data_IF_958590000630
#
_entry.id   IF_958590000630
#
_cell.length_a   1.000
_cell.length_b   1.000
_cell.length_c   1.000
_cell.angle_alpha   90.00
_cell.angle_beta   90.00
_cell.angle_gamma   90.00
#
_symmetry.space_group_name_H-M   'P 1'
#
loop_
_entity.id
_entity.type
_entity.pdbx_description
1 polymer ?
#
# COMPACT_ATOMS: atom_id res chain seq x y z
N UNK A 1 7.23 -6.59 6.03
CA UNK A 1 6.90 -5.21 5.56
C UNK A 1 5.24 -4.83 5.62
N UNK A 2 4.99 -3.46 5.90
CA UNK A 2 3.60 -3.01 5.95
C UNK A 2 3.15 -2.29 4.75
N UNK A 3 2.64 -2.62 4.00
CA UNK A 3 1.78 -2.11 3.48
C UNK A 3 0.55 -0.92 3.30
N UNK A 4 0.28 -0.22 3.18
CA UNK A 4 -0.85 0.82 3.32
C UNK A 4 -1.27 1.49 2.30
N UNK A 5 -2.62 0.74 2.28
CA UNK A 5 -3.73 1.56 1.47
C UNK A 5 -4.62 2.88 2.02
N UNK A 6 -5.32 2.94 0.72
CA UNK A 6 -6.30 4.44 1.31
C UNK A 6 -7.56 3.87 2.40
N UNK A 7 -8.23 2.95 1.90
CA UNK A 7 -9.50 2.85 2.07
C UNK A 7 -9.89 1.62 1.44
N UNK A 8 -10.33 0.09 1.57
CA UNK A 8 -11.38 -0.47 0.68
C UNK A 8 -12.45 0.33 -0.05
N UNK A 9 -11.95 -0.26 -1.55
CA UNK A 9 -13.28 0.02 -2.52
C UNK A 9 -14.18 -0.52 -2.25
N UNK A 10 -15.52 -0.45 -2.87
CA UNK A 10 -16.36 -1.01 -2.80
C UNK A 10 -17.12 -2.62 -3.08
N UNK A 11 -15.99 -2.69 -3.85
CA UNK A 11 -15.77 -4.16 -4.02
C UNK A 11 -14.91 -5.05 -3.03
N UNK A 12 -14.10 -4.29 -2.89
CA UNK A 12 -13.48 -5.04 -2.05
C UNK A 12 -13.63 -5.00 -0.46
N UNK A 13 -14.22 -4.55 0.01
CA UNK A 13 -15.48 -4.37 1.17
C UNK A 13 -16.35 -5.61 1.09
N UNK A 14 -16.97 -5.54 0.16
CA UNK A 14 -18.24 -6.47 -0.15
C UNK A 14 -17.54 -8.11 -0.20
N UNK A 15 -16.35 -8.01 -0.32
CA UNK A 15 -16.01 -9.27 -0.85
C UNK A 15 -15.45 -9.90 0.23
N UNK A 16 -14.89 -8.90 1.28
CA UNK A 16 -14.00 -9.31 2.25
C UNK A 16 -12.15 -9.34 1.97
N UNK A 17 -12.20 -8.93 0.83
CA UNK A 17 -10.48 -9.29 0.24
C UNK A 17 -9.41 -7.40 0.32
N UNK A 18 -8.17 -7.41 0.36
CA UNK A 18 -7.60 -6.39 -0.62
C UNK A 18 -8.05 -6.30 -1.93
N UNK A 19 -7.62 -4.81 -2.25
CA UNK A 19 -7.44 -4.84 -3.66
C UNK A 19 -8.18 -5.81 -5.09
N UNK A 20 -9.33 -6.22 -4.11
CA UNK A 20 -10.69 -7.18 -5.28
C UNK A 20 -11.21 -6.47 -6.19
N UNK A 21 -10.97 -4.69 -6.48
CA UNK A 21 -11.61 -4.05 -7.49
C UNK A 21 -11.20 -4.55 -8.76
N UNK A 22 -12.13 -4.23 -9.51
CA UNK A 22 -11.99 -4.43 -10.88
C UNK A 22 -10.99 -3.60 -11.65
N UNK A 23 -10.20 -4.00 -12.72
CA UNK A 23 -9.25 -3.09 -13.15
C UNK A 23 -7.89 -2.82 -12.19
N UNK A 24 -8.12 -3.14 -10.89
CA UNK A 24 -7.13 -2.65 -9.43
C UNK A 24 -5.68 -3.78 -10.21
N UNK A 25 -4.41 -3.25 -10.16
CA UNK A 25 -3.25 -3.80 -11.18
C UNK A 25 -2.68 -4.65 -9.46
N UNK A 26 -3.08 -4.19 -8.68
CA UNK A 26 -2.05 -4.64 -7.97
C UNK A 26 -1.84 -6.19 -7.61
N UNK A 27 -2.22 -7.16 -7.48
CA UNK A 27 -1.66 -8.76 -7.45
C UNK A 27 -1.13 -8.53 -8.47
N UNK A 28 -1.39 -8.88 -9.93
CA UNK A 28 -0.81 -8.93 -11.26
C UNK A 28 0.45 -8.63 -10.97
N UNK A 29 0.58 -6.40 -10.39
CA UNK A 29 2.11 -6.27 -10.72
C UNK A 29 2.83 -6.97 -9.25
N UNK A 30 2.72 -7.20 -8.27
CA UNK A 30 3.37 -7.99 -6.70
C UNK A 30 3.75 -8.88 -7.24
N UNK A 31 3.37 -9.96 -8.36
CA UNK A 31 3.79 -10.84 -9.09
C UNK A 31 4.81 -10.78 -9.75
N UNK A 32 4.43 -9.75 -11.20
CA UNK A 32 5.59 -9.24 -12.17
C UNK A 32 6.65 -8.82 -11.75
N UNK A 33 6.55 -7.63 -10.33
CA UNK A 33 7.27 -7.09 -10.09
C UNK A 33 8.37 -7.86 -9.00
N UNK A 34 8.54 -9.08 -8.34
CA UNK A 34 9.02 -9.83 -7.62
C UNK A 34 8.68 -9.38 -6.43
N UNK A 35 7.82 -8.84 -5.67
CA UNK A 35 7.34 -8.68 -4.29
C UNK A 35 6.91 -9.57 -3.75
N UNK A 36 6.29 -10.38 -5.17
CA UNK A 36 5.85 -11.84 -3.95
C UNK A 36 6.14 -13.09 -5.02
N UNK A 37 6.70 -14.42 -4.94
CA UNK A 37 7.22 -15.13 -5.47
C UNK A 37 6.34 -16.22 -6.32
N UNK A 38 5.11 -15.63 -6.26
CA UNK A 38 4.03 -16.83 -6.58
C UNK A 38 2.82 -15.55 -7.00
N UNK A 39 2.08 -16.29 -8.11
CA UNK A 39 0.99 -15.46 -8.72
C UNK A 39 -0.16 -15.66 -7.30
N UNK A 40 -0.93 -14.39 -6.98
CA UNK A 40 -1.81 -14.54 -5.88
C UNK A 40 -3.30 -13.79 -6.45
N UNK A 41 -3.89 -13.94 -6.06
CA UNK A 41 -5.46 -13.57 -6.84
C UNK A 41 -5.99 -12.40 -5.37
N UNK A 42 -6.64 -11.50 -5.02
CA UNK A 42 -7.13 -10.88 -4.20
C UNK A 42 -8.33 -12.53 -3.19
N UNK A 43 -8.40 -13.26 -3.51
CA UNK A 43 -9.20 -14.10 -2.96
C UNK A 43 -7.86 -14.87 -1.81
N UNK A 44 -6.74 -14.81 -2.46
CA UNK A 44 -5.54 -15.40 -1.54
C UNK A 44 -4.55 -14.57 -0.81
N UNK A 45 -5.50 -13.16 -0.56
CA UNK A 45 -4.84 -11.95 0.31
C UNK A 45 -4.46 -12.79 1.03
N UNK A 46 -4.54 -13.31 1.93
CA UNK A 46 -4.09 -14.00 3.85
C UNK A 46 -2.42 -14.84 3.10
N UNK A 47 -2.27 -14.97 2.30
CA UNK A 47 -1.43 -16.10 1.80
C UNK A 47 0.09 -14.83 1.55
N UNK A 48 -0.05 -13.55 1.36
CA UNK A 48 0.59 -12.97 1.77
C UNK A 48 1.47 -12.37 3.11
N UNK A 49 0.87 -12.78 3.94
CA UNK A 49 1.57 -12.72 5.48
C UNK A 49 2.76 -14.08 5.22
N UNK A 50 2.67 -15.10 4.71
CA UNK A 50 3.72 -16.05 4.15
C UNK A 50 5.08 -15.47 3.81
N UNK A 51 5.06 -14.21 3.02
CA UNK A 51 6.11 -13.55 2.54
C UNK A 51 6.62 -12.64 3.51
N UNK A 52 6.34 -12.87 4.75
CA UNK A 52 6.43 -11.12 5.65
C UNK A 52 6.02 -10.30 5.13
N UNK A 53 4.84 -9.70 4.49
CA UNK A 53 3.70 -9.06 4.22
C UNK A 53 2.72 -8.60 4.62
N UNK A 54 2.47 -7.50 5.69
CA UNK A 54 1.33 -7.13 6.36
C UNK A 54 0.89 -6.16 5.40
N UNK A 55 -0.83 -6.10 5.52
CA UNK A 55 -1.63 -5.38 4.55
C UNK A 55 -2.82 -4.64 5.61
N UNK A 56 -2.90 -3.09 5.75
CA UNK A 56 -3.62 -2.28 6.25
C UNK A 56 -3.98 -1.04 5.62
N UNK A 57 -4.90 -0.63 5.87
CA UNK A 57 -5.95 1.32 5.14
C UNK A 57 -5.50 1.86 6.17
N UNK A 58 -5.45 3.36 5.90
CA UNK A 58 -5.83 3.76 6.52
C UNK A 58 -7.10 4.55 7.08
N UNK A 59 -7.63 4.60 7.00
CA UNK A 59 -9.25 4.44 6.87
C UNK A 59 -10.45 3.03 6.65
N UNK A 60 -10.96 2.82 7.29
CA UNK A 60 -11.94 1.63 7.23
C UNK A 60 -13.12 1.88 6.65
N UNK A 61 -13.43 2.93 6.50
CA UNK A 61 -14.60 3.10 5.96
C UNK A 61 -14.69 2.63 4.46
N UNK A 62 -15.87 2.32 3.62
CA UNK A 62 -15.56 1.87 2.49
C UNK A 62 -15.71 2.99 1.44
N UNK A 63 -15.09 3.60 0.43
CA UNK A 63 -15.74 4.52 -0.32
C UNK A 63 -14.92 4.16 -1.91
N UNK A 64 -16.07 4.95 -2.97
CA UNK A 64 -15.49 5.01 -4.18
C UNK A 64 -14.14 5.59 -4.39
N UNK A 65 -14.06 6.77 -3.74
CA UNK A 65 -12.21 7.20 -4.25
C UNK A 65 -11.64 7.90 -2.98
N UNK A 66 -10.18 8.12 -2.90
CA UNK A 66 -10.23 9.09 -1.75
C UNK A 66 -10.78 10.09 -1.11
N UNK A 67 -11.40 10.66 -2.48
CA UNK A 67 -11.76 12.30 -1.95
C UNK A 67 -13.10 12.27 -1.32
N UNK A 68 -13.97 10.96 -1.24
CA UNK A 68 -14.69 10.82 -0.41
C UNK A 68 -14.64 10.88 1.31
N UNK A 69 -13.54 9.81 1.20
CA UNK A 69 -12.97 10.14 2.87
C UNK A 69 -13.09 11.78 3.16
N UNK A 70 -13.88 12.01 4.63
CA UNK A 70 -13.39 13.02 5.32
C UNK A 70 -12.74 13.22 6.25
N UNK A 71 -12.26 14.38 6.52
CA UNK A 71 -11.06 14.56 7.13
C UNK A 71 -10.67 14.15 8.50
N UNK A 72 -12.09 14.06 9.41
CA UNK A 72 -12.10 13.48 11.04
C UNK A 72 -11.74 12.14 10.32
N UNK A 73 -12.26 11.55 9.55
CA UNK A 73 -12.37 10.06 9.18
C UNK A 73 -10.14 9.59 9.27
N UNK A 74 -9.90 10.63 8.49
CA UNK A 74 -8.58 10.43 8.23
C UNK A 74 -7.45 10.86 9.66
N UNK A 75 -8.09 11.63 10.28
CA UNK A 75 -7.52 12.08 11.68
C UNK A 75 -7.22 11.05 12.71
N UNK A 76 -8.88 9.98 12.75
CA UNK A 76 -8.73 9.12 13.39
C UNK A 76 -7.64 7.71 12.75
N UNK A 77 -7.81 7.65 11.37
CA UNK A 77 -6.80 6.83 10.73
C UNK A 77 -5.31 6.81 11.00
N UNK A 78 -5.18 8.18 11.18
CA UNK A 78 -3.40 8.39 11.11
C UNK A 78 -3.21 7.88 12.74
N UNK A 79 -3.73 8.42 13.99
CA UNK A 79 -3.69 7.65 15.08
C UNK A 79 -3.63 6.62 15.27
N UNK A 80 -4.38 5.53 14.79
CA UNK A 80 -4.49 3.99 14.38
C UNK A 80 -3.59 3.31 13.91
N UNK A 81 -3.24 3.96 12.49
CA UNK A 81 -1.70 3.43 12.27
C UNK A 81 -0.21 3.87 12.40
N UNK A 82 -0.39 5.05 13.04
CA UNK A 82 0.65 5.36 13.59
C UNK A 82 0.83 4.51 15.01
N UNK A 83 -0.25 4.32 15.80
CA UNK A 83 -0.29 3.28 17.15
C UNK A 83 0.34 1.57 16.24
N UNK A 84 -0.35 1.42 15.34
CA UNK A 84 0.15 0.07 14.62
C UNK A 84 1.99 -0.08 13.78
N UNK A 85 2.01 0.82 13.59
CA UNK A 85 3.60 0.99 13.12
C UNK A 85 4.67 1.04 14.40
N UNK A 86 4.01 1.51 15.25
CA UNK A 86 5.30 1.27 16.55
C UNK A 86 5.38 0.58 17.19
N UNK A 87 4.10 -0.77 17.14
CA UNK A 87 3.83 -1.21 17.56
C UNK A 87 4.32 -2.80 17.28
N UNK A 88 4.29 -2.53 15.61
CA UNK A 88 4.87 -4.09 14.65
C UNK A 88 6.05 -3.75 14.33
N UNK A 89 6.81 -2.33 14.04
CA UNK A 89 8.18 -1.93 14.34
C UNK A 89 8.29 -2.83 12.98
N UNK A 90 7.85 -2.54 11.74
CA UNK A 90 8.59 -3.10 10.25
C UNK A 90 9.62 -2.33 9.91
N UNK A 91 10.02 -3.42 8.93
CA UNK A 91 11.47 -2.62 7.86
C UNK A 91 11.00 -1.69 7.57
N UNK A 92 9.94 -2.13 6.39
CA UNK A 92 9.88 -1.33 5.50
C UNK A 92 8.06 -1.02 5.52
N UNK A 93 7.87 0.23 5.74
CA UNK A 93 6.53 0.78 5.08
C UNK A 93 6.11 1.41 3.99
N UNK A 94 5.41 0.82 3.03
CA UNK A 94 5.15 0.76 1.67
C UNK A 94 3.66 1.73 1.99
N UNK A 95 3.18 2.56 1.36
CA UNK A 95 2.45 3.22 0.53
C UNK A 95 2.05 2.86 -0.50
N UNK A 96 0.70 2.85 -0.90
CA UNK A 96 0.00 2.34 -2.12
C UNK A 96 -0.40 3.59 -2.66
N UNK A 97 0.29 4.62 -3.20
CA UNK A 97 -0.05 5.84 -3.54
C UNK A 97 0.17 7.43 -2.68
N UNK A 98 0.97 8.03 -4.15
CA UNK A 98 1.33 9.28 -3.08
C UNK A 98 0.02 10.00 -1.97
N UNK A 99 -1.19 10.07 -2.22
CA UNK A 99 -1.93 10.68 -1.91
C UNK A 99 -2.14 10.12 -0.37
N UNK A 100 -2.00 9.06 -0.47
CA UNK A 100 -2.10 7.81 1.44
C UNK A 100 -1.22 8.45 2.10
N UNK A 101 0.42 8.63 1.48
CA UNK A 101 1.61 9.11 2.48
C UNK A 101 1.02 10.24 2.50
N UNK A 102 0.67 11.49 1.61
CA UNK A 102 0.30 12.94 1.94
C UNK A 102 -0.49 13.34 3.19
N UNK A 103 -1.64 12.07 3.40
CA UNK A 103 -2.72 11.99 4.21
C UNK A 103 -2.40 11.80 5.46
N UNK A 104 -1.60 10.73 5.39
CA UNK A 104 -0.38 10.04 6.83
C UNK A 104 0.37 11.23 7.37
N UNK A 105 1.21 11.58 6.88
CA UNK A 105 2.24 11.98 7.07
C UNK A 105 1.84 14.02 7.16
N UNK A 106 0.98 14.25 6.58
CA UNK A 106 0.95 15.80 6.01
C UNK A 106 2.07 16.40 5.25
N UNK A 107 2.79 15.59 4.65
CA UNK A 107 3.77 16.02 3.62
C UNK A 107 4.00 15.69 1.94
N UNK A 108 4.51 16.44 1.30
CA UNK A 108 4.48 16.22 -0.10
C UNK A 108 4.92 14.85 -0.27
N UNK A 109 5.42 14.52 -1.24
CA UNK A 109 6.81 13.29 -1.65
C UNK A 109 6.41 12.83 -3.27
N UNK A 110 7.41 12.48 -3.70
CA UNK A 110 8.25 11.80 -4.23
C UNK A 110 7.75 10.26 -4.50
N UNK A 111 7.54 9.48 -6.04
CA UNK A 111 7.94 8.18 -5.62
C UNK A 111 8.65 7.94 -5.41
N UNK A 112 9.11 6.47 -4.90
CA UNK A 112 9.98 5.33 -4.56
C UNK A 112 10.71 5.60 -2.96
N UNK A 113 11.84 5.49 -2.59
CA UNK A 113 12.04 5.42 -1.36
C UNK A 113 12.34 6.69 -0.88
N UNK A 114 11.94 7.15 0.22
CA UNK A 114 11.89 8.37 1.02
C UNK A 114 13.14 8.51 2.07
N UNK A 115 13.94 10.23 2.39
CA UNK A 115 14.64 9.99 2.92
C UNK A 115 14.47 9.83 4.39
N UNK A 116 13.01 10.28 5.06
CA UNK A 116 12.93 10.39 5.85
C UNK A 116 11.91 8.68 6.77
N UNK A 117 12.76 8.42 7.98
CA UNK A 117 12.07 6.97 8.52
C UNK A 117 10.75 7.61 8.95
N UNK A 118 9.60 6.41 9.07
CA UNK A 118 8.23 6.66 10.21
C UNK A 118 9.05 5.55 11.04
N UNK A 119 9.07 6.04 12.19
CA UNK A 119 8.97 4.59 13.83
C UNK A 119 9.83 3.74 13.05
N UNK A 120 11.18 4.65 12.60
CA UNK A 120 12.79 3.43 12.24
C UNK A 120 12.15 3.12 11.05
N UNK A 121 11.40 2.43 10.35
CA UNK A 121 10.49 2.09 9.35
C UNK A 121 11.48 2.73 8.37
N UNK A 122 11.50 2.21 6.95
CA UNK A 122 12.36 2.98 5.81
C UNK A 122 10.69 2.92 4.86
N UNK A 123 10.91 4.21 4.23
CA UNK A 123 9.43 4.39 3.55
C UNK A 123 9.39 4.38 2.18
N UNK A 124 8.94 3.72 1.58
CA UNK A 124 8.64 3.62 0.38
C UNK A 124 7.25 4.31 -0.03
N UNK A 125 6.73 4.93 -1.20
CA UNK A 125 5.65 5.45 -1.78
C UNK A 125 5.66 4.69 -3.14
N UNK A 126 4.42 4.06 -3.46
CA UNK A 126 4.67 3.35 -4.79
C UNK A 126 3.18 4.38 -5.41
N UNK A 127 3.47 4.34 -7.27
CA UNK A 127 2.20 4.59 -7.62
C UNK A 127 0.92 4.24 -7.11
N UNK A 128 -0.55 4.60 -6.99
CA UNK A 128 -1.55 4.11 -6.73
C UNK A 128 -1.90 2.54 -7.62
N UNK A 129 -2.10 1.56 -7.68
CA UNK A 129 -2.61 0.49 -8.15
C UNK A 129 -4.51 0.61 -8.44
N UNK A 130 -5.22 0.95 -7.81
CA UNK A 130 -6.08 1.62 -8.50
C UNK A 130 -6.40 1.71 -9.81
N UNK A 131 -7.32 1.16 -9.95
CA UNK A 131 -8.03 1.52 -11.72
C UNK A 131 -8.60 2.97 -12.08
N UNK A 132 -8.68 3.37 -10.64
CA UNK A 132 -8.99 5.24 -10.55
C UNK A 132 -7.59 5.95 -11.00
N UNK A 133 -6.51 5.34 -10.80
CA UNK A 133 -5.25 5.64 -11.42
C UNK A 133 -4.91 5.61 -12.90
N UNK A 134 -5.82 6.29 -13.84
CA UNK A 134 -5.50 6.02 -15.14
C UNK A 134 -4.52 6.62 -15.29
N UNK A 135 -3.89 7.83 -15.18
CA UNK A 135 -2.78 8.56 -15.75
C UNK A 135 -1.05 7.92 -15.99
N UNK A 136 -1.18 6.91 -14.99
CA UNK A 136 -0.24 6.47 -14.59
C UNK A 136 -0.10 4.98 -15.17
N UNK A 137 1.25 4.86 -16.43
CA UNK A 137 0.92 3.69 -17.49
C UNK A 137 1.61 2.97 -16.56
N UNK A 138 1.06 1.54 -16.76
CA UNK A 138 1.30 0.03 -15.83
C UNK A 138 2.88 0.16 -15.74
N UNK A 139 3.67 0.15 -16.95
CA UNK A 139 5.30 -0.27 -17.32
C UNK A 139 5.95 0.67 -15.67
N UNK A 140 5.27 2.40 -15.74
CA UNK A 140 5.88 2.79 -14.85
C UNK A 140 5.32 2.12 -13.66
N UNK A 141 4.47 1.98 -12.99
CA UNK A 141 4.01 1.05 -11.66
C UNK A 141 4.75 0.08 -11.59
N UNK A 142 5.13 -0.99 -12.24
CA UNK A 142 5.63 -2.36 -12.29
C UNK A 142 6.87 -1.58 -11.82
N UNK A 143 7.61 -0.57 -12.37
CA UNK A 143 9.19 0.02 -12.20
C UNK A 143 9.39 0.14 -11.10
N UNK A 144 8.51 0.86 -10.31
CA UNK A 144 8.75 0.89 -8.81
C UNK A 144 8.25 -0.30 -8.07
N UNK A 145 7.46 -0.96 -8.42
CA UNK A 145 7.36 -2.30 -7.66
C UNK A 145 8.44 -3.09 -7.87
N UNK A 146 9.08 -3.21 -8.73
CA UNK A 146 10.47 -3.79 -8.78
C UNK A 146 11.56 -3.34 -7.84
N UNK A 147 11.82 -1.43 -7.59
CA UNK A 147 12.45 -1.08 -7.14
C UNK A 147 12.22 -1.66 -5.45
N UNK A 148 10.70 -1.49 -5.29
CA UNK A 148 10.43 -2.44 -3.73
C UNK A 148 11.02 -3.56 -3.29
N UNK A 149 10.97 -4.59 -4.26
CA UNK A 149 11.09 -5.77 -4.41
C UNK A 149 13.01 -5.90 -4.03
N UNK A 150 13.89 -4.98 -4.99
CA UNK A 150 15.05 -5.09 -4.59
C UNK A 150 15.34 -4.51 -3.26
N UNK A 151 14.85 -3.69 -3.05
CA UNK A 151 15.30 -3.35 -1.31
C UNK A 151 14.51 -4.08 -0.36
N UNK A 152 13.68 -4.47 -0.36
CA UNK A 152 13.13 -6.08 0.71
C UNK A 152 13.90 -6.93 0.42
N UNK A 153 14.78 -7.44 -0.79
CA UNK A 153 15.83 -8.16 -0.86
C UNK A 153 16.75 -7.72 -0.09
N UNK A 154 17.13 -6.42 -0.21
CA UNK A 154 18.21 -6.09 0.07
C UNK A 154 18.40 -6.10 1.82
N UNK A 155 17.20 -5.64 2.17
CA UNK A 155 16.97 -5.99 3.80
C UNK A 155 16.96 -7.24 4.06
N UNK A 156 16.97 -8.37 3.68
CA UNK A 156 16.79 -10.00 4.37
C UNK A 156 18.09 -10.35 4.21
N UNK A 157 19.03 -10.16 3.58
CA UNK A 157 20.38 -10.23 3.37
C UNK A 157 20.98 -9.15 4.34
#
# INVERSE_FOLDING_TARGET
MILVGANPGDRSARVGHYYAGRGNQFWPIMYESGVIPEPLSYEDDRRILEFGIGMTDLVKRPTRGIEEIERQEFAEGRVLLAQKLEDLKPRIVAFNGKMVYEKFTGRPCKLGLQKEKLYGAQVFVLPSTSGLNAGTERGVKTRYFKKLAALLKALKD
#
